data_IF_979949470414
#
_entry.id   IF_979949470414
#
_cell.length_a   1.000
_cell.length_b   1.000
_cell.length_c   1.000
_cell.angle_alpha   90.00
_cell.angle_beta   90.00
_cell.angle_gamma   90.00
#
_symmetry.space_group_name_H-M   'P 1'
#
loop_
_entity.id
_entity.type
_entity.pdbx_description
1 polymer ?
#
# COMPACT_ATOMS: atom_id res chain seq x y z
N UNK A 1 -15.20 -24.14 9.57
CA UNK A 1 -14.36 -24.99 8.64
C UNK A 1 -15.39 -24.21 7.08
N UNK A 2 -14.22 -23.24 6.13
CA UNK A 2 -15.30 -22.67 5.19
C UNK A 2 -15.37 -23.94 4.24
N UNK A 3 -16.35 -23.00 3.22
CA UNK A 3 -16.35 -24.30 2.14
C UNK A 3 -15.02 -24.45 1.15
N UNK A 4 -14.24 -23.67 0.99
CA UNK A 4 -12.52 -23.60 0.25
C UNK A 4 -12.09 -24.81 0.91
N UNK A 5 -12.19 -24.74 2.03
CA UNK A 5 -10.97 -26.05 2.60
C UNK A 5 -11.60 -27.27 2.62
N UNK A 6 -13.08 -27.37 2.60
CA UNK A 6 -13.54 -29.00 1.81
C UNK A 6 -13.18 -28.96 0.36
N UNK A 7 -13.10 -27.99 -0.48
CA UNK A 7 -12.89 -28.41 -1.83
C UNK A 7 -11.55 -28.35 -2.43
N UNK A 8 -10.76 -28.23 -1.60
CA UNK A 8 -9.00 -28.59 -1.96
C UNK A 8 -8.36 -27.49 -2.65
N UNK A 9 -9.39 -26.21 -2.58
CA UNK A 9 -8.81 -24.80 -3.42
C UNK A 9 -8.10 -24.02 -2.74
N UNK A 10 -6.56 -24.35 -2.99
CA UNK A 10 -5.46 -23.21 -2.40
C UNK A 10 -5.97 -21.80 -2.62
N UNK A 11 -6.81 -20.84 -2.00
CA UNK A 11 -6.77 -18.98 -2.41
C UNK A 11 -5.08 -18.86 -2.74
N UNK A 12 -5.10 -18.19 -3.53
CA UNK A 12 -3.70 -17.63 -3.88
C UNK A 12 -3.36 -16.36 -3.08
N UNK A 13 -2.17 -15.92 -3.40
CA UNK A 13 -1.91 -15.36 -1.75
C UNK A 13 -0.95 -13.76 -3.28
N UNK A 14 -0.96 -12.45 -3.17
CA UNK A 14 -0.62 -11.64 -3.56
C UNK A 14 0.64 -10.52 -3.57
N UNK A 15 1.40 -9.95 -4.00
CA UNK A 15 2.04 -8.77 -3.53
C UNK A 15 1.20 -8.09 -5.14
N UNK A 16 1.01 -6.65 -4.22
CA UNK A 16 -0.16 -5.92 -5.20
C UNK A 16 1.64 -4.47 -5.43
N UNK A 17 1.12 -3.70 -6.42
CA UNK A 17 1.96 -2.57 -6.42
C UNK A 17 1.08 -2.15 -7.43
N UNK A 18 0.92 -0.67 -7.81
CA UNK A 18 0.62 0.55 -8.94
C UNK A 18 1.99 0.78 -9.42
N UNK A 19 1.81 1.19 -10.96
CA UNK A 19 2.73 1.46 -11.62
C UNK A 19 1.63 2.71 -12.44
N UNK A 20 1.60 3.77 -12.18
CA UNK A 20 0.58 4.80 -12.51
C UNK A 20 1.67 6.21 -13.07
N UNK A 21 1.12 6.48 -14.54
CA UNK A 21 1.77 7.34 -14.95
C UNK A 21 0.71 8.39 -15.99
N UNK A 22 -0.16 8.03 -15.76
CA UNK A 22 -1.19 9.34 -16.64
C UNK A 22 -1.25 10.53 -15.80
N UNK A 23 -0.65 11.07 -14.26
CA UNK A 23 -0.89 12.19 -13.78
C UNK A 23 0.87 12.40 -13.04
N UNK A 24 0.91 13.97 -12.64
CA UNK A 24 2.19 14.26 -11.80
C UNK A 24 1.87 13.32 -10.46
N UNK A 25 2.98 13.12 -9.81
CA UNK A 25 3.37 12.69 -8.58
C UNK A 25 3.47 14.00 -8.18
N UNK A 26 2.41 14.33 -7.09
CA UNK A 26 2.54 15.40 -6.13
C UNK A 26 3.60 15.80 -5.46
N UNK A 27 3.97 14.10 -4.60
CA UNK A 27 5.33 14.58 -3.57
C UNK A 27 6.78 15.27 -4.22
N UNK A 28 6.55 14.82 -5.96
CA UNK A 28 7.99 14.96 -6.36
C UNK A 28 7.99 15.99 -7.71
N UNK A 29 6.66 16.65 -7.62
CA UNK A 29 6.77 17.50 -9.15
C UNK A 29 6.82 16.92 -10.37
N UNK A 30 7.01 15.33 -10.64
CA UNK A 30 7.74 14.99 -11.80
C UNK A 30 6.23 13.90 -11.85
N UNK A 31 6.07 13.84 -13.47
CA UNK A 31 5.66 12.57 -13.85
C UNK A 31 6.54 11.34 -14.31
N UNK A 32 6.10 10.40 -13.55
CA UNK A 32 6.67 9.14 -14.41
C UNK A 32 6.54 8.67 -15.29
N UNK A 33 7.99 8.37 -15.99
CA UNK A 33 8.16 7.98 -17.31
C UNK A 33 7.35 6.94 -17.40
N UNK A 34 6.98 6.64 -18.69
CA UNK A 34 6.18 5.25 -19.16
C UNK A 34 7.56 4.18 -19.49
N UNK A 35 7.48 2.88 -19.32
CA UNK A 35 8.10 1.79 -19.26
C UNK A 35 9.67 1.97 -19.31
N UNK A 36 9.34 2.56 -17.82
CA UNK A 36 11.08 2.66 -17.51
C UNK A 36 10.99 1.69 -16.68
N UNK A 37 12.42 0.84 -16.73
CA UNK A 37 12.40 -0.05 -15.80
C UNK A 37 12.79 0.13 -14.40
N UNK A 38 13.51 1.30 -14.19
CA UNK A 38 13.80 1.65 -12.57
C UNK A 38 12.95 1.60 -11.65
N UNK A 39 11.87 2.05 -11.94
CA UNK A 39 10.45 1.74 -10.91
C UNK A 39 9.76 0.30 -10.98
N UNK A 40 10.48 -0.34 -11.60
CA UNK A 40 9.55 -2.24 -11.40
C UNK A 40 10.82 -3.01 -11.43
N UNK A 41 12.19 -3.17 -11.76
CA UNK A 41 12.65 -3.84 -12.14
C UNK A 41 13.06 -4.28 -10.68
N UNK A 42 13.90 -4.20 -9.41
CA UNK A 42 14.24 -4.33 -8.33
C UNK A 42 12.83 -5.19 -7.39
N UNK A 43 11.89 -4.67 -7.78
CA UNK A 43 10.58 -5.14 -6.98
C UNK A 43 10.39 -6.61 -7.81
N UNK A 44 9.85 -6.56 -9.20
CA UNK A 44 10.01 -7.42 -10.35
C UNK A 44 10.60 -8.67 -9.82
N UNK A 45 12.12 -8.49 -9.70
CA UNK A 45 13.45 -9.48 -9.60
C UNK A 45 12.84 -9.99 -8.64
N UNK A 46 13.08 -9.18 -7.26
CA UNK A 46 12.54 -10.06 -5.80
C UNK A 46 11.41 -11.01 -5.58
N UNK A 47 10.33 -10.62 -6.29
CA UNK A 47 9.37 -11.13 -6.57
C UNK A 47 9.48 -13.10 -7.22
N UNK A 48 10.10 -12.50 -8.23
CA UNK A 48 10.44 -13.97 -8.94
C UNK A 48 11.41 -14.88 -8.83
N UNK A 49 12.35 -14.23 -7.67
CA UNK A 49 13.39 -14.87 -6.84
C UNK A 49 12.78 -15.94 -5.86
N UNK A 50 11.46 -15.28 -5.21
CA UNK A 50 10.51 -16.03 -4.02
C UNK A 50 9.64 -16.79 -4.50
N UNK A 51 9.33 -17.29 -5.98
CA UNK A 51 7.88 -17.61 -6.58
C UNK A 51 7.08 -17.01 -5.87
N UNK A 52 7.10 -15.80 -5.64
CA UNK A 52 5.61 -15.09 -5.54
C UNK A 52 5.00 -14.81 -7.06
N UNK A 53 3.59 -14.49 -6.46
CA UNK A 53 2.37 -13.86 -7.66
C UNK A 53 2.97 -12.51 -7.04
N UNK A 54 3.04 -11.57 -8.24
CA UNK A 54 3.10 -9.85 -8.05
C UNK A 54 2.17 -9.81 -9.04
N UNK A 55 1.46 -8.75 -8.86
CA UNK A 55 0.31 -7.76 -10.00
C UNK A 55 0.61 -6.54 -9.76
N UNK A 56 0.60 -5.90 -10.86
CA UNK A 56 1.09 -4.67 -11.20
C UNK A 56 -0.40 -4.01 -11.29
N UNK A 57 -0.69 -2.65 -10.83
CA UNK A 57 -2.52 -2.04 -11.89
C UNK A 57 -1.59 -1.04 -12.03
N UNK A 58 -1.88 -0.64 -13.54
CA UNK A 58 -1.14 0.13 -14.24
C UNK A 58 -2.33 1.03 -14.91
N UNK A 59 -2.09 2.34 -15.74
CA UNK A 59 -3.33 3.14 -16.48
C UNK A 59 -2.56 2.99 -18.31
N UNK A 60 -1.37 2.73 -18.08
CA UNK A 60 -0.62 2.94 -19.78
C UNK A 60 0.67 1.77 -20.53
N UNK A 61 0.96 1.08 -19.55
CA UNK A 61 2.25 0.36 -20.09
C UNK A 61 1.90 0.05 -21.12
N UNK A 62 3.08 -0.16 -22.09
CA UNK A 62 3.16 -1.05 -23.26
C UNK A 62 3.12 -2.16 -23.28
N UNK A 63 2.38 -2.76 -24.59
CA UNK A 63 2.63 -4.45 -24.19
C UNK A 63 4.49 -5.05 -24.95
N UNK A 64 5.11 -4.02 -25.26
CA UNK A 64 6.36 -4.54 -25.77
C UNK A 64 7.06 -4.57 -23.98
N UNK A 65 6.68 -3.25 -23.37
CA UNK A 65 7.30 -3.34 -21.30
C UNK A 65 6.84 -4.54 -20.72
N UNK A 66 5.41 -5.07 -20.72
CA UNK A 66 4.82 -5.89 -19.74
C UNK A 66 5.51 -7.42 -20.45
N UNK A 67 5.74 -7.42 -21.13
CA UNK A 67 6.19 -8.88 -22.09
C UNK A 67 7.79 -9.02 -21.31
N UNK A 68 8.88 -8.27 -20.78
CA UNK A 68 9.39 -7.86 -20.22
C UNK A 68 9.63 -8.85 -18.85
N UNK A 69 7.86 -9.14 -18.50
CA UNK A 69 7.95 -9.50 -17.06
C UNK A 69 6.95 -10.60 -17.06
N UNK A 70 7.23 -11.44 -17.90
CA UNK A 70 6.37 -12.53 -17.95
C UNK A 70 6.13 -13.66 -16.31
N UNK A 71 6.56 -13.07 -15.29
CA UNK A 71 6.02 -13.90 -14.07
C UNK A 71 5.00 -12.70 -13.66
N UNK A 72 4.99 -11.78 -14.07
CA UNK A 72 4.20 -10.43 -13.49
C UNK A 72 2.93 -10.35 -13.86
N UNK A 73 1.96 -10.34 -13.56
CA UNK A 73 0.76 -10.29 -13.97
C UNK A 73 0.39 -8.64 -13.69
N UNK A 74 0.19 -8.16 -15.34
CA UNK A 74 -0.26 -6.82 -15.26
C UNK A 74 -2.01 -6.60 -15.73
N UNK A 75 -2.06 -5.74 -15.18
CA UNK A 75 -4.24 -5.20 -14.67
C UNK A 75 -4.41 -3.91 -15.00
N UNK A 76 -4.16 -3.49 -16.41
CA UNK A 76 -4.51 -2.09 -16.78
C UNK A 76 -5.69 -1.37 -16.35
N UNK A 77 -5.66 -0.05 -15.70
CA UNK A 77 -6.57 -0.04 -14.67
C UNK A 77 -7.21 1.46 -15.59
N UNK A 78 -8.17 2.42 -15.11
CA UNK A 78 -8.69 3.73 -15.65
C UNK A 78 -7.54 4.56 -15.31
N UNK A 79 -7.37 5.55 -16.16
CA UNK A 79 -6.17 6.75 -15.74
C UNK A 79 -6.55 7.44 -14.20
N UNK A 80 -5.88 8.21 -13.83
CA UNK A 80 -5.83 9.22 -12.39
C UNK A 80 -7.12 10.00 -12.76
N UNK A 81 -8.43 10.16 -12.34
CA UNK A 81 -9.33 11.41 -12.29
C UNK A 81 -8.99 12.61 -12.24
N UNK A 82 -9.08 13.91 -13.10
CA UNK A 82 -8.45 14.93 -13.18
C UNK A 82 -8.33 15.63 -11.84
N UNK A 83 -9.74 15.62 -10.81
CA UNK A 83 -10.06 15.85 -9.59
C UNK A 83 -9.52 14.62 -8.55
N UNK A 84 -8.78 14.39 -8.75
CA UNK A 84 -7.95 13.05 -7.60
C UNK A 84 -6.48 13.35 -7.83
N UNK A 85 -5.79 13.09 -6.76
CA UNK A 85 -4.35 12.74 -6.60
C UNK A 85 -3.77 11.35 -6.96
N UNK A 86 -2.67 11.07 -7.51
CA UNK A 86 -2.17 9.74 -7.71
C UNK A 86 -1.89 9.03 -6.55
N UNK A 87 -1.70 9.37 -5.40
CA UNK A 87 -1.94 8.32 -4.42
C UNK A 87 -3.31 8.19 -3.78
N UNK A 88 -4.20 9.13 -3.85
CA UNK A 88 -5.62 9.01 -3.25
C UNK A 88 -6.18 7.99 -4.10
N UNK A 89 -6.07 8.21 -5.71
CA UNK A 89 -6.43 7.12 -6.58
C UNK A 89 -5.76 5.88 -6.11
N UNK A 90 -4.53 5.65 -6.01
CA UNK A 90 -4.02 4.26 -5.62
C UNK A 90 -5.08 3.53 -4.70
N UNK A 91 -5.30 3.81 -3.59
CA UNK A 91 -6.62 3.40 -2.65
C UNK A 91 -7.55 2.79 -3.08
N UNK A 92 -8.10 3.45 -4.04
CA UNK A 92 -9.81 2.81 -4.84
C UNK A 92 -9.09 2.32 -5.51
N UNK A 93 -8.19 1.95 -6.45
CA UNK A 93 -7.96 1.05 -7.11
C UNK A 93 -6.84 -0.53 -6.09
N UNK A 94 -6.34 -0.21 -4.99
CA UNK A 94 -6.46 -1.42 -4.50
C UNK A 94 -7.63 -1.79 -3.56
N UNK A 95 -8.68 -0.89 -3.33
CA UNK A 95 -10.23 -1.28 -2.66
C UNK A 95 -10.84 -2.35 -3.96
N UNK A 96 -10.87 -1.23 -5.48
CA UNK A 96 -11.16 -2.41 -6.67
C UNK A 96 -10.73 -3.69 -6.89
N UNK A 97 -9.16 -4.06 -6.69
CA UNK A 97 -8.51 -5.24 -6.34
C UNK A 97 -9.22 -5.96 -5.57
N UNK A 98 -9.11 -5.73 -4.09
CA UNK A 98 -9.86 -7.16 -3.38
C UNK A 98 -11.11 -7.37 -3.57
N UNK A 99 -12.21 -6.05 -4.05
CA UNK A 99 -13.48 -6.97 -4.36
C UNK A 99 -13.82 -7.77 -5.61
N UNK A 100 -12.94 -7.45 -6.50
CA UNK A 100 -12.75 -8.18 -8.10
C UNK A 100 -11.98 -9.52 -8.66
N UNK A 101 -11.13 -9.92 -7.35
CA UNK A 101 -10.44 -10.94 -6.87
C UNK A 101 -10.39 -11.93 -5.76
N UNK A 102 -10.78 -13.28 -5.96
CA UNK A 102 -10.62 -14.17 -4.62
C UNK A 102 -8.89 -14.26 -4.19
N UNK A 103 -8.62 -14.41 -3.15
CA UNK A 103 -7.40 -14.45 -2.41
C UNK A 103 -7.55 -14.92 -1.28
N UNK A 104 -6.25 -15.46 -0.84
CA UNK A 104 -6.16 -15.78 1.11
C UNK A 104 -5.54 -14.34 1.71
N UNK A 105 -4.25 -13.83 0.89
CA UNK A 105 -4.19 -13.01 1.76
C UNK A 105 -3.31 -12.26 0.39
N UNK A 106 -3.20 -10.62 0.90
CA UNK A 106 -2.39 -10.09 0.10
C UNK A 106 -1.54 -8.58 0.98
N UNK A 107 -0.72 -8.39 0.21
CA UNK A 107 0.45 -7.35 0.68
C UNK A 107 0.43 -5.94 -0.61
N UNK A 108 0.07 -4.78 -0.20
CA UNK A 108 0.16 -3.60 -1.33
C UNK A 108 1.25 -2.87 -0.70
N UNK A 109 2.27 -2.74 -1.56
CA UNK A 109 3.79 -2.17 -1.85
C UNK A 109 3.54 -1.29 -2.77
N UNK A 110 5.02 -0.24 -2.71
CA UNK A 110 5.42 0.72 -3.58
C UNK A 110 6.33 0.42 -4.69
N UNK A 111 6.20 0.29 -5.69
CA UNK A 111 6.52 -0.40 -6.59
C UNK A 111 8.08 0.26 -6.92
N UNK A 112 8.49 1.38 -6.53
CA UNK A 112 9.93 2.11 -6.57
C UNK A 112 11.26 1.78 -5.60
N UNK A 113 11.07 1.81 -4.70
CA UNK A 113 11.39 1.71 -3.40
C UNK A 113 11.42 0.69 -2.63
N UNK A 114 10.30 -0.48 -2.81
CA UNK A 114 10.05 -2.16 -1.81
C UNK A 114 10.45 -2.72 -2.35
N UNK A 115 11.55 -3.71 -2.01
CA UNK A 115 12.35 -5.07 -2.13
C UNK A 115 11.39 -6.03 -1.26
N UNK A 116 11.17 -7.60 -1.99
CA UNK A 116 10.28 -8.47 -0.85
C UNK A 116 11.75 -9.53 -0.67
N UNK A 117 12.01 -9.65 0.80
CA UNK A 117 13.15 -10.11 1.10
C UNK A 117 12.66 -12.22 1.58
N UNK A 118 11.51 -11.70 2.34
CA UNK A 118 11.05 -13.17 2.22
C UNK A 118 9.66 -13.35 2.05
N UNK A 119 9.29 -14.32 1.84
CA UNK A 119 7.67 -14.68 1.80
C UNK A 119 7.14 -14.29 3.32
N UNK A 120 6.03 -13.15 2.86
CA UNK A 120 5.10 -13.26 4.00
C UNK A 120 4.27 -13.76 4.59
N UNK A 121 3.92 -14.76 3.31
CA UNK A 121 2.30 -15.21 3.70
C UNK A 121 2.29 -16.63 4.59
N UNK A 122 3.43 -16.95 4.95
CA UNK A 122 3.84 -18.07 6.03
C UNK A 122 4.12 -17.47 7.55
N UNK A 123 3.77 -16.19 7.83
CA UNK A 123 3.93 -16.15 9.27
C UNK A 123 2.45 -14.73 9.38
N UNK A 124 1.62 -14.96 8.82
CA UNK A 124 -0.07 -14.15 8.87
C UNK A 124 -0.98 -14.28 9.80
N UNK A 125 -1.20 -13.79 10.76
CA UNK A 125 -2.36 -14.39 11.62
C UNK A 125 -3.50 -13.33 10.63
N UNK A 126 -4.62 -13.98 10.84
CA UNK A 126 -5.90 -14.06 10.53
C UNK A 126 -6.63 -12.68 10.59
N UNK A 127 -6.48 -12.00 11.76
CA UNK A 127 -7.17 -10.50 12.75
C UNK A 127 -5.77 -9.56 12.66
N UNK A 128 -4.87 -9.88 11.88
CA UNK A 128 -3.88 -8.90 11.76
C UNK A 128 -3.86 -8.26 10.87
N UNK A 129 -3.77 -6.77 10.79
CA UNK A 129 -3.06 -5.81 9.42
C UNK A 129 -1.40 -5.57 9.57
N UNK A 130 -0.92 -5.92 8.92
CA UNK A 130 0.70 -5.76 8.86
C UNK A 130 0.95 -4.62 7.92
N UNK A 131 1.40 -3.58 8.94
CA UNK A 131 2.17 -2.04 7.71
C UNK A 131 3.75 -2.05 8.29
N UNK A 132 4.23 -1.22 7.29
CA UNK A 132 5.58 -0.59 7.22
C UNK A 132 5.49 0.71 8.24
N UNK A 133 6.32 0.84 8.76
CA UNK A 133 6.32 1.66 9.89
C UNK A 133 8.06 2.64 9.40
N UNK A 134 7.84 4.19 10.66
CA UNK A 134 8.94 4.82 10.10
C UNK A 134 9.77 5.26 11.62
N UNK A 135 10.74 5.49 11.57
CA UNK A 135 11.29 5.78 13.37
C UNK A 135 11.29 6.77 13.78
N UNK A 136 9.77 7.04 13.82
CA UNK A 136 9.20 8.61 14.29
C UNK A 136 7.84 8.01 14.92
N UNK A 137 7.22 9.36 15.95
CA UNK A 137 5.66 9.30 16.07
C UNK A 137 4.95 9.93 15.30
N UNK A 138 3.65 9.58 15.30
CA UNK A 138 2.67 10.40 14.98
C UNK A 138 3.03 11.99 15.12
N UNK A 139 3.29 12.43 16.59
CA UNK A 139 3.62 13.71 17.17
C UNK A 139 4.58 14.59 16.61
N UNK A 140 5.79 13.34 16.48
CA UNK A 140 6.79 14.01 16.33
C UNK A 140 7.22 13.99 14.33
N UNK A 141 6.14 13.66 13.29
CA UNK A 141 6.32 13.95 12.10
C UNK A 141 5.57 15.15 11.29
N UNK A 142 6.26 16.60 11.15
CA UNK A 142 6.03 17.44 10.96
C UNK A 142 4.84 17.24 9.68
N UNK A 143 5.02 16.80 8.44
CA UNK A 143 4.45 16.39 7.35
C UNK A 143 3.17 16.09 7.60
N UNK A 144 2.64 14.96 8.67
CA UNK A 144 1.20 14.49 9.20
C UNK A 144 0.77 15.59 10.54
N UNK A 145 1.56 16.78 10.93
CA UNK A 145 1.15 17.71 11.73
C UNK A 145 0.21 18.37 10.51
N UNK A 146 0.93 19.13 9.80
CA UNK A 146 0.86 19.83 8.45
C UNK A 146 -0.83 19.43 8.05
N UNK A 147 -1.13 18.26 8.26
CA UNK A 147 -2.36 17.55 7.67
C UNK A 147 -3.76 18.22 8.72
N UNK A 148 -3.49 18.95 9.40
CA UNK A 148 -4.39 19.39 10.48
C UNK A 148 -5.14 20.27 9.39
N UNK A 149 -4.43 20.87 8.54
CA UNK A 149 -5.05 22.06 7.83
C UNK A 149 -6.03 21.63 7.13
N UNK A 150 -6.51 20.77 6.32
CA UNK A 150 -7.05 19.81 5.47
C UNK A 150 -8.08 18.70 6.38
N UNK A 151 -8.07 17.98 7.43
CA UNK A 151 -8.25 17.26 7.70
C UNK A 151 -8.77 17.51 9.95
N UNK A 152 -8.79 18.67 10.15
CA UNK A 152 -9.34 19.03 11.11
C UNK A 152 -10.57 18.51 11.47
N UNK A 153 -11.76 18.64 10.16
CA UNK A 153 -13.29 17.94 10.18
C UNK A 153 -13.19 16.54 10.62
N UNK A 154 -12.19 16.15 10.90
CA UNK A 154 -12.27 14.29 11.29
C UNK A 154 -12.28 14.21 12.77
N UNK A 155 -13.03 13.87 13.54
CA UNK A 155 -13.59 13.75 15.20
C UNK A 155 -12.27 13.26 15.33
N UNK A 156 -11.70 13.33 16.78
CA UNK A 156 -10.83 13.86 17.58
C UNK A 156 -9.63 13.74 16.77
N UNK A 157 -9.56 14.30 15.58
CA UNK A 157 -8.34 14.48 14.64
C UNK A 157 -7.16 15.21 15.75
N UNK A 158 -7.32 16.17 16.43
CA UNK A 158 -6.44 17.25 17.19
C UNK A 158 -5.60 16.14 18.27
N UNK A 159 -6.72 14.81 18.93
CA UNK A 159 -6.13 13.90 19.35
C UNK A 159 -5.16 12.89 19.11
N UNK A 160 -5.63 12.28 17.95
CA UNK A 160 -4.62 11.80 16.76
C UNK A 160 -3.25 12.34 17.21
N UNK A 161 -3.05 13.57 16.45
CA UNK A 161 -1.87 14.10 16.25
C UNK A 161 -0.94 14.15 17.06
N UNK A 162 -1.62 14.38 18.69
CA UNK A 162 -0.77 14.19 19.92
C UNK A 162 -0.53 13.06 20.41
N UNK A 163 -0.85 11.99 19.67
CA UNK A 163 -0.46 10.41 19.91
C UNK A 163 0.83 10.29 19.73
N UNK A 164 1.67 9.71 20.47
CA UNK A 164 3.14 9.17 20.72
C UNK A 164 3.00 7.67 20.03
N UNK A 165 1.73 6.92 19.22
CA UNK A 165 2.29 5.90 18.51
C UNK A 165 3.39 6.35 17.29
N UNK A 166 3.64 5.11 16.82
CA UNK A 166 4.89 4.72 15.62
C UNK A 166 3.83 5.09 14.71
N UNK A 167 4.88 6.10 13.49
CA UNK A 167 4.32 6.26 12.35
C UNK A 167 4.36 5.18 11.44
N UNK A 168 3.03 4.96 10.87
CA UNK A 168 2.77 3.49 10.04
C UNK A 168 2.80 4.45 8.72
N UNK A 169 4.25 3.70 7.81
CA UNK A 169 4.26 3.80 6.29
C UNK A 169 3.36 3.11 5.55
N UNK A 170 2.27 3.81 4.62
CA UNK A 170 1.38 3.37 3.78
C UNK A 170 2.15 2.55 2.67
N UNK A 171 3.46 2.38 2.41
CA UNK A 171 4.31 1.87 0.95
C UNK A 171 4.19 0.52 1.41
N UNK A 172 3.94 -0.15 2.67
CA UNK A 172 3.62 -1.76 2.39
C UNK A 172 2.58 -1.81 3.93
N UNK A 173 1.55 -2.75 3.03
CA UNK A 173 0.46 -3.09 3.95
C UNK A 173 0.06 -4.42 4.20
N UNK A 174 -1.11 -5.12 4.51
CA UNK A 174 -1.21 -6.43 4.36
C UNK A 174 -2.01 -7.12 5.06
N UNK A 175 -2.05 -8.42 4.65
CA UNK A 175 -2.83 -9.31 5.85
C UNK A 175 -3.82 -10.44 4.68
N UNK A 176 -4.60 -11.15 5.70
CA UNK A 176 -6.26 -12.08 4.75
C UNK A 176 -6.81 -11.23 4.58
N UNK A 177 -7.50 -11.71 3.25
CA UNK A 177 -8.40 -10.93 2.43
C UNK A 177 -9.48 -10.46 3.20
N UNK A 178 -9.94 -11.06 4.58
CA UNK A 178 -10.79 -10.21 5.29
C UNK A 178 -10.42 -9.16 6.20
N UNK A 179 -8.88 -9.32 6.74
CA UNK A 179 -8.68 -7.52 7.14
C UNK A 179 -8.27 -6.29 6.34
N UNK A 180 -7.79 -7.21 5.01
CA UNK A 180 -7.88 -5.85 4.48
C UNK A 180 -8.70 -5.29 3.93
N UNK A 181 -9.57 -6.39 3.42
CA UNK A 181 -10.94 -5.96 2.69
C UNK A 181 -11.60 -4.66 3.64
N UNK A 182 -11.77 -5.31 4.70
CA UNK A 182 -12.42 -4.33 5.97
C UNK A 182 -11.97 -2.81 6.04
N UNK A 183 -10.56 -3.14 5.88
CA UNK A 183 -9.68 -2.08 6.01
C UNK A 183 -9.82 -1.07 4.76
N UNK A 184 -9.58 -1.61 3.58
CA UNK A 184 -9.89 -0.74 2.16
C UNK A 184 -11.21 -0.48 2.69
N UNK A 185 -12.28 -0.97 2.51
CA UNK A 185 -13.75 -0.15 2.19
C UNK A 185 -13.67 0.98 3.37
N UNK A 186 -13.02 1.06 4.83
CA UNK A 186 -13.21 2.18 5.70
C UNK A 186 -12.42 3.21 4.76
N UNK A 187 -10.65 3.00 4.38
CA UNK A 187 -9.75 4.04 3.80
C UNK A 187 -10.43 4.16 2.67
N UNK A 188 -11.01 3.68 1.64
CA UNK A 188 -11.67 4.27 0.53
C UNK A 188 -12.86 5.29 0.74
N UNK A 189 -13.91 5.12 1.91
CA UNK A 189 -14.88 5.69 2.70
C UNK A 189 -14.40 7.18 2.80
N UNK A 190 -13.18 7.13 3.32
CA UNK A 190 -12.56 8.26 3.97
C UNK A 190 -12.05 8.99 2.62
N UNK A 191 -11.18 8.56 1.83
CA UNK A 191 -10.58 9.20 0.55
C UNK A 191 -11.96 9.90 -0.60
N UNK A 192 -12.64 8.63 -1.02
CA UNK A 192 -14.25 9.35 -1.20
C UNK A 192 -14.99 10.62 -0.66
N UNK A 193 -15.15 10.76 0.89
CA UNK A 193 -15.46 11.75 1.54
C UNK A 193 -14.75 13.12 1.48
N UNK A 194 -13.60 13.22 1.01
CA UNK A 194 -12.39 14.13 0.63
C UNK A 194 -12.09 14.52 -0.71
N UNK A 195 -12.75 13.65 -1.64
CA UNK A 195 -12.43 14.25 -3.27
C UNK A 195 -12.90 15.23 -3.43
N UNK A 196 -14.06 16.09 -2.34
CA UNK A 196 -14.55 17.55 -2.99
C UNK A 196 -14.09 18.35 -2.09
N UNK A 197 -13.23 18.42 -1.29
CA UNK A 197 -12.48 19.20 -0.50
C UNK A 197 -10.98 20.04 -1.00
N UNK A 198 -11.07 21.04 -1.18
CA UNK A 198 -9.80 21.58 -1.44
C UNK A 198 -9.14 20.84 -0.03
N UNK A 199 -8.07 20.46 -0.80
CA UNK A 199 -7.13 19.40 -0.12
C UNK A 199 -5.20 19.99 -0.77
N UNK A 200 -4.81 20.80 0.55
CA UNK A 200 -3.56 21.21 0.24
C UNK A 200 -2.64 19.96 0.62
N UNK A 201 -1.86 19.53 -0.43
CA UNK A 201 -1.03 18.29 -0.15
C UNK A 201 -1.64 16.71 -0.41
N UNK A 202 -1.29 15.69 -0.05
CA UNK A 202 -1.60 14.29 0.14
C UNK A 202 -2.01 13.91 1.54
N UNK A 203 -3.01 12.86 1.50
CA UNK A 203 -3.76 13.10 2.96
C UNK A 203 -3.39 11.64 3.16
N UNK A 204 -3.22 10.83 2.17
CA UNK A 204 -3.14 9.36 2.43
C UNK A 204 -2.74 8.74 3.76
N UNK A 205 -1.26 8.90 3.87
CA UNK A 205 -1.10 8.55 4.96
C UNK A 205 -1.26 9.18 6.12
N UNK A 206 -1.48 10.38 6.59
CA UNK A 206 -2.35 10.37 7.56
C UNK A 206 -3.75 9.91 7.95
N UNK A 207 -4.41 9.64 6.84
CA UNK A 207 -5.80 9.10 7.01
C UNK A 207 -5.92 7.48 7.59
N UNK A 208 -4.29 7.16 6.22
CA UNK A 208 -3.66 5.07 7.54
C UNK A 208 -4.06 5.53 8.43
N UNK A 209 -2.83 6.38 8.72
CA UNK A 209 -2.96 6.23 10.33
C UNK A 209 -4.05 6.58 11.88
N UNK A 210 -4.58 8.16 11.03
CA UNK A 210 -5.82 7.88 12.15
C UNK A 210 -6.67 6.75 11.85
N UNK A 211 -7.06 6.43 10.63
CA UNK A 211 -7.90 4.82 10.54
C UNK A 211 -7.26 4.04 11.72
N UNK A 212 -6.25 3.68 11.59
CA UNK A 212 -5.86 2.32 12.12
C UNK A 212 -5.83 3.19 14.02
N UNK A 213 -5.69 4.07 14.22
CA UNK A 213 -5.67 5.17 15.56
C UNK A 213 -7.00 5.11 16.03
N UNK A 214 -7.76 5.60 15.75
CA UNK A 214 -9.14 5.60 15.69
C UNK A 214 -10.78 4.66 15.56
N UNK A 215 -10.08 3.65 14.94
CA UNK A 215 -10.80 2.11 14.93
C UNK A 215 -10.13 1.41 15.91
N UNK A 216 -8.63 1.78 16.46
CA UNK A 216 -7.74 0.14 17.32
C UNK A 216 -7.81 -0.93 16.87
N UNK A 217 -7.44 -1.00 15.10
CA UNK A 217 -6.86 -2.05 14.12
C UNK A 217 -6.13 -2.71 14.76
N UNK A 218 -6.78 -4.03 15.15
CA UNK A 218 -5.13 -4.91 15.55
C UNK A 218 -4.01 -4.68 14.15
N UNK A 219 -2.71 -4.31 14.58
CA UNK A 219 -1.58 -4.55 13.69
C UNK A 219 0.06 -5.03 14.26
N UNK A 220 0.44 -5.19 13.19
CA UNK A 220 1.77 -5.99 13.09
C UNK A 220 2.57 -5.12 12.41
N UNK A 221 3.52 -4.43 12.91
CA UNK A 221 4.73 -3.17 11.98
C UNK A 221 6.17 -3.47 12.66
N UNK A 222 7.14 -2.55 12.04
CA UNK A 222 8.59 -2.68 12.05
C UNK A 222 8.81 -4.32 11.91
N UNK A 223 9.65 -4.82 12.82
CA UNK A 223 10.37 -6.21 12.10
C UNK A 223 9.31 -7.14 12.73
N UNK A 224 9.37 -8.35 11.89
CA UNK A 224 9.55 -8.76 10.63
C UNK A 224 9.50 -8.26 9.48
N UNK A 225 7.96 -7.38 9.37
CA UNK A 225 7.43 -6.60 8.75
C UNK A 225 8.76 -5.77 7.17
N UNK A 226 9.11 -5.18 8.07
CA UNK A 226 10.41 -4.04 7.35
C UNK A 226 11.54 -3.88 7.98
N UNK A 227 12.33 -3.72 7.32
CA UNK A 227 14.02 -2.88 7.90
C UNK A 227 13.47 -1.76 7.96
N UNK A 228 14.74 -1.12 8.46
CA UNK A 228 14.14 0.55 9.37
C UNK A 228 13.94 1.49 7.78
N UNK A 229 13.26 1.89 7.84
CA UNK A 229 12.83 2.70 6.50
C UNK A 229 13.98 3.91 6.34
N UNK A 230 14.60 4.48 5.35
CA UNK A 230 15.48 5.20 4.55
C UNK A 230 16.50 4.78 5.44
N UNK A 231 16.90 3.51 5.94
CA UNK A 231 18.60 3.16 6.11
C UNK A 231 18.91 1.96 5.10
N UNK A 232 18.62 1.89 3.97
CA UNK A 232 19.10 1.04 3.12
C UNK A 232 19.52 -0.23 3.38
N UNK A 233 19.25 -0.76 4.57
CA UNK A 233 19.63 -2.20 4.89
C UNK A 233 19.86 -2.93 4.08
N UNK A 234 20.79 -4.13 3.33
CA UNK A 234 20.58 -5.18 3.28
C UNK A 234 20.58 -6.35 3.75
N UNK A 235 19.44 -6.77 4.06
CA UNK A 235 18.85 -7.62 5.27
C UNK A 235 17.78 -9.03 4.69
N UNK A 236 18.07 -9.91 5.13
CA UNK A 236 17.43 -11.34 4.88
C UNK A 236 16.70 -11.75 5.98
N UNK A 237 16.27 -11.09 6.98
CA UNK A 237 15.20 -11.27 8.00
C UNK A 237 14.30 -10.77 8.62
N UNK A 238 13.85 -10.01 6.96
CA UNK A 238 12.55 -9.50 7.09
C UNK A 238 11.88 -9.29 5.65
N UNK A 239 10.68 -9.55 6.21
CA UNK A 239 10.13 -9.99 4.46
C UNK A 239 10.35 -8.56 3.62
N UNK A 240 10.47 -7.12 4.15
CA UNK A 240 10.41 -5.98 3.20
C UNK A 240 11.59 -5.02 3.68
N UNK A 241 12.55 -4.52 2.73
CA UNK A 241 13.31 -3.89 2.58
C UNK A 241 12.20 -2.21 1.99
N UNK A 242 12.33 -1.45 2.62
CA UNK A 242 11.41 -0.18 2.59
C UNK A 242 12.90 0.98 1.95
N UNK A 243 13.16 1.36 1.29
CA UNK A 243 14.30 2.50 0.88
C UNK A 243 13.55 4.09 1.07
#
# INVERSE_FOLDING_TARGET
MDLNSLLGLRMENYIVSTYLTSHIDEQRGVKKEKDDPKYIQKWAESIRHLGLKGVVLHDGLSQEFISCYPYIIFKKVDEVPEHMQLYDWRWVLYYMFVLNNDFGAVFFTDISDVVVRRNPFYEIAEDKLYCGDEPTSIKGCEWIQQSKISLSPLPDYEKFLGSKNTLLNCGIFGGTAFIVTAFLDVMNRYIESLMFRPIDGTVDMPIFNYIIWRYKIPIIHGEPVNSVFKRYQDRNDVWFIHK
#
